data_IF_859383429500
#
_entry.id   IF_859383429500
#
_cell.length_a   1.000
_cell.length_b   1.000
_cell.length_c   1.000
_cell.angle_alpha   90.00
_cell.angle_beta   90.00
_cell.angle_gamma   90.00
#
_symmetry.space_group_name_H-M   'P 1'
#
loop_
_entity.id
_entity.type
_entity.pdbx_description
1 polymer ?
#
# COMPACT_ATOMS: atom_id res chain seq x y z
N UNK A 1 21.42 -20.55 8.23
CA UNK A 1 20.84 -21.34 8.98
C UNK A 1 18.83 -20.96 9.08
N UNK A 2 18.33 -21.68 8.82
CA UNK A 2 16.70 -21.30 8.82
C UNK A 2 16.70 -21.13 10.69
N UNK A 3 16.24 -20.28 11.36
CA UNK A 3 16.19 -20.04 12.41
C UNK A 3 14.89 -20.99 12.83
N UNK A 4 14.91 -21.99 13.98
CA UNK A 4 14.33 -22.73 14.17
C UNK A 4 12.92 -22.17 14.87
N UNK A 5 11.96 -21.85 13.74
CA UNK A 5 10.65 -21.32 14.33
C UNK A 5 10.70 -22.44 15.00
N UNK A 6 10.33 -22.40 16.42
CA UNK A 6 9.71 -23.75 16.59
C UNK A 6 8.10 -23.86 16.77
N UNK A 7 7.38 -23.16 15.59
CA UNK A 7 6.21 -22.89 15.09
C UNK A 7 6.28 -23.41 13.83
N UNK A 8 7.33 -23.73 12.86
CA UNK A 8 7.24 -24.19 11.46
C UNK A 8 6.99 -23.56 10.55
N UNK A 9 6.80 -22.07 10.63
CA UNK A 9 6.00 -20.97 10.28
C UNK A 9 7.71 -20.75 9.07
N UNK A 10 7.68 -20.51 8.17
CA UNK A 10 8.78 -19.54 7.39
C UNK A 10 8.05 -18.15 7.58
N UNK A 11 9.39 -17.32 7.16
CA UNK A 11 9.44 -16.17 7.54
C UNK A 11 8.53 -16.16 5.50
N UNK A 12 9.13 -16.60 4.78
CA UNK A 12 7.99 -16.50 3.66
C UNK A 12 6.68 -16.37 3.62
N UNK A 13 6.08 -17.04 4.43
CA UNK A 13 4.48 -16.88 4.60
C UNK A 13 4.10 -16.03 5.44
N UNK A 14 4.62 -15.27 6.03
CA UNK A 14 4.52 -13.78 6.50
C UNK A 14 4.43 -12.74 5.84
N UNK A 15 3.29 -11.89 6.24
CA UNK A 15 3.24 -10.88 5.70
C UNK A 15 2.96 -9.68 6.34
N UNK A 16 4.28 -8.53 6.35
CA UNK A 16 4.18 -7.57 7.24
C UNK A 16 3.68 -6.47 6.61
N UNK A 17 2.26 -5.77 6.95
CA UNK A 17 1.99 -4.59 6.47
C UNK A 17 2.36 -3.53 7.54
N UNK A 18 2.56 -2.51 6.20
CA UNK A 18 3.69 -1.18 7.37
C UNK A 18 2.33 -0.38 6.11
N UNK A 19 2.23 1.07 7.01
CA UNK A 19 1.93 2.58 6.29
C UNK A 19 3.02 3.49 5.63
N UNK A 20 4.22 2.82 5.93
CA UNK A 20 5.61 4.03 5.72
C UNK A 20 6.05 3.99 6.76
N UNK A 21 6.02 3.54 7.32
CA UNK A 21 7.38 3.99 8.66
C UNK A 21 8.53 3.17 8.03
N UNK A 22 9.41 4.66 7.57
CA UNK A 22 10.86 4.36 7.02
C UNK A 22 12.05 3.70 8.11
N UNK A 23 12.18 4.10 9.16
CA UNK A 23 12.67 3.44 10.02
C UNK A 23 12.32 1.87 10.28
N UNK A 24 10.82 1.78 10.23
CA UNK A 24 10.79 0.17 10.66
C UNK A 24 11.15 -0.87 9.13
N UNK A 25 10.65 -0.35 8.16
CA UNK A 25 11.25 -0.91 6.95
C UNK A 25 12.82 -1.48 6.70
N UNK A 26 13.33 0.05 7.21
CA UNK A 26 14.69 -0.34 6.95
C UNK A 26 15.50 -0.95 8.11
N UNK A 27 14.98 -1.43 9.39
CA UNK A 27 15.15 -2.13 10.70
C UNK A 27 15.15 -3.55 9.71
N UNK A 28 13.74 -3.99 9.06
CA UNK A 28 13.50 -5.66 8.24
C UNK A 28 14.57 -5.78 7.53
N UNK A 29 14.83 -4.54 6.55
CA UNK A 29 15.97 -4.39 5.40
C UNK A 29 17.29 -5.29 6.37
N UNK A 30 17.46 -4.50 7.40
CA UNK A 30 19.25 -4.86 7.47
C UNK A 30 18.79 -6.29 8.43
N UNK A 31 17.67 -6.46 8.69
CA UNK A 31 17.86 -7.85 9.54
C UNK A 31 17.63 -9.04 8.57
N UNK A 32 17.46 -8.44 7.40
CA UNK A 32 17.47 -9.35 6.45
C UNK A 32 16.46 -10.71 6.24
N UNK A 33 14.94 -10.45 6.58
CA UNK A 33 13.87 -11.06 7.25
C UNK A 33 13.10 -11.31 6.08
N UNK A 34 13.27 -12.46 5.35
CA UNK A 34 11.97 -12.31 3.99
C UNK A 34 10.83 -12.52 4.42
N UNK A 35 10.35 -11.47 4.72
CA UNK A 35 8.81 -11.50 5.24
C UNK A 35 8.28 -11.00 3.43
N UNK A 36 6.96 -11.09 3.43
CA UNK A 36 5.99 -10.13 2.52
C UNK A 36 5.61 -8.62 2.90
N UNK A 37 6.70 -7.51 2.08
CA UNK A 37 6.47 -6.74 2.78
C UNK A 37 4.98 -6.29 1.51
N UNK A 38 3.99 -5.77 2.89
CA UNK A 38 3.19 -5.12 2.16
C UNK A 38 2.96 -3.24 2.45
N UNK A 39 2.72 -2.50 1.98
CA UNK A 39 2.98 -0.92 2.03
C UNK A 39 1.50 -0.23 1.60
N UNK A 40 1.06 0.11 2.95
CA UNK A 40 -0.47 0.79 2.63
C UNK A 40 -0.13 2.25 2.24
N UNK A 41 -0.62 2.20 0.70
CA UNK A 41 -0.47 3.30 0.11
C UNK A 41 -1.18 4.50 0.03
N UNK A 42 -2.18 3.93 -0.48
CA UNK A 42 -3.35 4.96 -0.84
C UNK A 42 -3.41 6.22 -1.79
N UNK A 43 -2.11 7.27 -2.39
CA UNK A 43 -2.15 7.94 -2.62
C UNK A 43 -0.46 8.23 -2.79
N UNK A 44 -0.47 7.74 -4.36
CA UNK A 44 1.29 8.77 -4.77
C UNK A 44 1.71 9.94 -4.89
N UNK A 45 0.89 10.76 -4.53
CA UNK A 45 0.93 12.50 -4.43
C UNK A 45 1.37 12.25 -3.30
N UNK A 46 1.50 13.50 -2.17
CA UNK A 46 2.43 14.00 -0.90
C UNK A 46 0.96 14.61 -0.48
N UNK A 47 0.28 15.77 -1.44
CA UNK A 47 -0.63 16.31 -1.05
C UNK A 47 -2.18 15.45 -0.39
N UNK A 48 -2.37 14.94 -0.91
CA UNK A 48 -3.25 13.52 -0.73
C UNK A 48 -3.01 12.55 0.44
N UNK A 49 -1.86 12.47 0.24
CA UNK A 49 -1.24 11.18 1.17
C UNK A 49 -1.06 11.48 2.57
N UNK A 50 -0.85 12.92 2.58
CA UNK A 50 -0.83 13.66 3.96
C UNK A 50 -1.96 13.95 4.37
N UNK A 51 -3.07 13.88 3.85
CA UNK A 51 -4.33 13.53 4.12
C UNK A 51 -4.89 12.53 4.86
N UNK A 52 -5.15 11.73 3.81
CA UNK A 52 -5.13 10.03 4.20
C UNK A 52 -4.51 9.27 5.37
N UNK A 53 -2.78 9.19 5.18
CA UNK A 53 -1.96 8.96 5.83
C UNK A 53 -1.36 9.53 6.74
N UNK A 54 -1.41 10.04 7.69
CA UNK A 54 -0.64 11.14 8.30
C UNK A 54 0.34 11.00 8.29
N UNK A 55 0.79 9.61 8.50
CA UNK A 55 2.32 9.42 9.13
C UNK A 55 3.36 10.11 7.64
N UNK A 56 2.97 10.23 6.39
CA UNK A 56 3.31 10.94 5.73
C UNK A 56 3.95 12.00 5.39
N UNK A 57 3.42 12.62 6.36
CA UNK A 57 4.13 13.71 6.99
C UNK A 57 5.33 13.94 7.42
N UNK A 58 6.07 12.87 7.81
CA UNK A 58 6.98 12.79 8.29
C UNK A 58 8.11 11.96 7.28
N UNK A 59 6.97 10.79 6.85
CA UNK A 59 8.18 10.13 5.40
C UNK A 59 7.40 10.18 4.24
N UNK A 60 7.65 10.94 3.32
CA UNK A 60 7.05 10.90 2.42
C UNK A 60 7.19 9.85 1.34
N UNK A 61 6.15 9.56 0.02
CA UNK A 61 6.05 8.98 -1.28
C UNK A 61 6.69 8.51 -1.22
N UNK A 62 8.19 9.32 -1.99
CA UNK A 62 9.43 8.69 -2.42
C UNK A 62 10.19 8.56 -1.28
N UNK A 63 10.37 8.87 0.14
CA UNK A 63 10.84 7.97 1.06
C UNK A 63 10.45 6.03 1.37
N UNK A 64 9.41 6.40 1.54
CA UNK A 64 8.36 5.22 1.61
C UNK A 64 8.68 4.24 0.55
N UNK A 65 8.58 4.66 -0.60
CA UNK A 65 8.85 4.02 -2.11
C UNK A 65 10.34 3.65 -1.94
N UNK A 66 11.33 4.34 -1.50
CA UNK A 66 13.06 3.93 -1.58
C UNK A 66 12.93 2.80 -0.60
N UNK A 67 12.74 3.07 0.39
CA UNK A 67 12.82 2.20 1.77
C UNK A 67 12.40 0.87 1.13
N UNK A 68 11.10 0.64 0.54
CA UNK A 68 10.42 -0.84 0.51
C UNK A 68 11.38 -1.01 -0.97
N UNK A 69 11.99 -0.69 -1.63
CA UNK A 69 12.83 -0.80 -2.57
C UNK A 69 14.06 -1.10 -2.23
N UNK A 70 14.78 -0.90 -1.15
CA UNK A 70 16.18 -1.25 -0.41
C UNK A 70 15.76 -3.08 -0.12
N UNK A 71 14.29 -2.96 0.84
CA UNK A 71 14.04 -4.02 0.94
C UNK A 71 14.08 -5.32 0.12
N UNK A 72 13.25 -4.54 -1.26
CA UNK A 72 13.25 -5.95 -1.95
C UNK A 72 14.68 -6.03 -2.27
N UNK A 73 15.85 -5.26 -2.29
CA UNK A 73 17.14 -5.37 -3.13
C UNK A 73 17.84 -6.26 -2.25
N UNK A 74 17.53 -6.19 -1.04
CA UNK A 74 18.03 -6.83 0.28
C UNK A 74 17.64 -8.87 0.18
N UNK A 75 16.45 -9.04 0.12
CA UNK A 75 15.55 -9.60 0.49
C UNK A 75 15.97 -10.65 -0.93
N UNK A 76 15.43 -9.91 -2.21
CA UNK A 76 14.75 -10.86 -2.96
C UNK A 76 13.17 -10.78 -2.97
N UNK A 77 12.51 -10.29 -2.47
CA UNK A 77 11.30 -10.29 -2.05
C UNK A 77 10.64 -9.11 -2.73
N UNK A 78 9.59 -9.75 -3.26
CA UNK A 78 8.81 -8.57 -4.11
C UNK A 78 7.99 -8.00 -3.49
N UNK A 79 8.20 -6.61 -3.53
CA UNK A 79 7.07 -5.52 -2.53
C UNK A 79 5.45 -5.27 -3.13
N UNK A 80 4.62 -5.56 -2.03
CA UNK A 80 3.08 -5.32 -2.55
C UNK A 80 2.95 -4.01 -2.09
N UNK A 81 1.95 -3.55 -2.93
CA UNK A 81 1.47 -1.97 -2.84
C UNK A 81 -0.06 -1.98 -2.70
N UNK A 82 -0.41 -1.92 -1.46
CA UNK A 82 -2.01 -1.88 -1.03
C UNK A 82 -2.61 -0.69 -1.62
N UNK A 83 -3.43 -0.06 -2.30
CA UNK A 83 -4.43 1.46 -2.44
C UNK A 83 -6.10 1.03 -2.49
N UNK A 84 -6.33 1.16 -1.27
CA UNK A 84 -7.48 1.05 -1.70
C UNK A 84 -8.24 2.21 -2.24
N UNK A 85 -9.17 1.78 -3.37
CA UNK A 85 -9.85 2.63 -3.58
C UNK A 85 -11.13 3.56 -3.87
N UNK A 86 -11.18 4.99 -3.88
CA UNK A 86 -12.33 6.18 -3.13
C UNK A 86 -12.41 6.59 -4.34
N UNK A 87 -14.22 6.37 -4.15
CA UNK A 87 -14.53 7.43 -5.54
C UNK A 87 -14.34 8.61 -5.36
N UNK A 88 -13.62 9.38 -6.42
CA UNK A 88 -13.25 10.62 -6.95
C UNK A 88 -12.35 11.14 -5.64
N UNK A 89 -11.34 10.66 -5.21
CA UNK A 89 -10.54 10.90 -4.21
C UNK A 89 -9.09 10.60 -4.32
N UNK A 90 -9.19 9.29 -4.79
CA UNK A 90 -7.69 8.27 -4.81
C UNK A 90 -7.49 7.61 -6.31
N UNK A 91 -8.74 8.17 -7.15
CA UNK A 91 -9.01 6.84 -8.10
C UNK A 91 -8.89 7.47 -9.41
N UNK A 92 -8.25 8.71 -9.54
CA UNK A 92 -8.15 9.42 -10.88
C UNK A 92 -6.77 8.64 -11.64
N UNK A 93 -7.15 8.82 -13.07
CA UNK A 93 -6.38 7.74 -14.05
C UNK A 93 -5.15 8.39 -14.09
N UNK A 94 -4.63 9.92 -13.75
CA UNK A 94 -3.34 10.64 -13.36
C UNK A 94 -2.65 10.08 -11.95
N UNK A 95 -3.78 9.83 -11.42
CA UNK A 95 -3.03 8.94 -10.10
C UNK A 95 -2.41 7.90 -10.52
N UNK A 96 -2.64 6.95 -11.36
CA UNK A 96 -2.40 5.67 -11.88
C UNK A 96 -1.17 5.74 -12.71
N UNK A 97 -1.25 6.89 -13.16
CA UNK A 97 0.20 6.98 -14.39
C UNK A 97 1.30 7.72 -13.51
N UNK A 98 0.82 8.36 -12.67
CA UNK A 98 1.93 8.65 -11.20
C UNK A 98 2.47 7.33 -10.80
N UNK A 99 1.36 6.96 -10.18
CA UNK A 99 2.15 6.44 -9.22
C UNK A 99 2.96 4.76 -10.12
N UNK A 100 2.63 4.47 -11.48
CA UNK A 100 3.47 3.83 -12.67
C UNK A 100 4.55 4.18 -12.63
N UNK A 101 4.77 5.79 -13.01
CA UNK A 101 5.93 6.01 -13.09
C UNK A 101 6.83 5.94 -11.86
N UNK A 102 6.56 6.50 -10.85
CA UNK A 102 7.17 5.77 -9.73
C UNK A 102 7.61 4.83 -9.32
N UNK A 103 7.10 3.90 -9.26
CA UNK A 103 7.32 2.28 -9.06
C UNK A 103 8.06 1.89 -10.66
N UNK A 104 8.17 2.47 -11.68
CA UNK A 104 8.75 1.74 -12.86
C UNK A 104 10.48 2.49 -12.78
N UNK A 105 10.33 3.90 -12.38
CA UNK A 105 11.58 4.35 -11.88
C UNK A 105 12.56 3.78 -11.43
N UNK A 106 12.11 2.77 -10.38
CA UNK A 106 13.18 2.08 -9.38
C UNK A 106 13.11 0.57 -9.80
N UNK A 107 12.29 0.31 -10.87
CA UNK A 107 13.03 -1.11 -11.62
C UNK A 107 11.57 -1.75 -11.95
N UNK A 108 12.23 -2.51 -12.54
CA UNK A 108 11.13 -3.84 -13.10
C UNK A 108 11.10 -4.80 -11.99
N UNK A 109 9.91 -5.49 -11.96
CA UNK A 109 9.51 -6.70 -11.51
C UNK A 109 9.86 -6.97 -9.95
N UNK A 110 10.14 -5.58 -8.99
CA UNK A 110 10.10 -5.72 -7.74
C UNK A 110 8.90 -5.07 -6.71
N UNK A 111 7.68 -4.91 -7.69
CA UNK A 111 6.42 -4.60 -6.97
C UNK A 111 5.32 -4.64 -7.77
N UNK A 112 4.12 -5.30 -6.85
CA UNK A 112 2.95 -5.19 -7.42
C UNK A 112 1.79 -4.67 -6.79
N UNK A 113 0.72 -4.41 -7.35
CA UNK A 113 -0.09 -3.30 -6.88
C UNK A 113 -1.46 -4.23 -6.65
N UNK A 114 -1.61 -4.04 -5.62
CA UNK A 114 -3.27 -4.23 -5.20
C UNK A 114 -4.38 -3.28 -4.90
N UNK A 115 -5.14 -2.76 -5.76
CA UNK A 115 -5.81 -2.13 -5.79
C UNK A 115 -7.10 -2.97 -5.12
N UNK A 116 -7.77 -2.24 -4.05
CA UNK A 116 -8.60 -2.97 -3.14
C UNK A 116 -9.47 -2.12 -3.31
N UNK A 117 -10.88 -3.21 -3.85
CA UNK A 117 -12.55 -2.32 -3.97
C UNK A 117 -12.96 -1.66 -1.95
N UNK A 118 -13.48 -0.92 -1.72
CA UNK A 118 -14.40 -0.03 -0.59
C UNK A 118 -15.29 -1.29 -0.82
N UNK A 119 -15.83 -1.68 0.24
CA UNK A 119 -17.03 -2.21 0.46
C UNK A 119 -17.54 -1.05 1.46
N UNK A 120 -18.85 -0.21 0.87
CA UNK A 120 -19.67 0.41 1.52
C UNK A 120 -20.21 0.09 2.78
N UNK A 121 -19.69 0.75 4.20
CA UNK A 121 -20.31 0.61 5.56
C UNK A 121 -20.84 1.43 5.76
N UNK A 122 -22.17 0.92 6.93
CA UNK A 122 -22.60 2.00 7.48
C UNK A 122 -22.16 3.34 7.50
N UNK A 123 -22.22 4.25 7.76
CA UNK A 123 -21.53 5.38 8.72
C UNK A 123 -20.33 5.76 8.16
N UNK A 124 -19.51 5.58 6.59
CA UNK A 124 -18.50 5.40 5.92
C UNK A 124 -18.77 6.83 5.13
N UNK A 125 -17.93 8.00 5.09
CA UNK A 125 -17.66 8.49 4.21
C UNK A 125 -17.44 8.20 2.62
N UNK A 126 -16.31 7.39 3.28
CA UNK A 126 -16.03 6.60 1.64
C UNK A 126 -16.62 6.27 1.10
N UNK A 127 -16.82 5.89 -0.61
CA UNK A 127 -17.69 5.49 -1.43
C UNK A 127 -16.41 4.54 -2.32
N UNK A 128 -17.44 3.35 -3.04
CA UNK A 128 -16.53 2.72 -4.17
C UNK A 128 -16.61 3.09 -5.20
N UNK A 129 -15.24 2.79 -6.26
CA UNK A 129 -15.10 3.79 -7.08
C UNK A 129 -16.17 3.34 -8.32
N UNK A 130 -16.35 3.71 -9.21
CA UNK A 130 -17.34 3.18 -10.33
C UNK A 130 -16.29 2.16 -10.75
N UNK A 131 -17.15 1.34 -11.85
CA UNK A 131 -16.60 -0.21 -12.26
C UNK A 131 -15.55 0.36 -13.57
N UNK A 132 -15.91 1.46 -14.29
CA UNK A 132 -15.30 1.57 -15.67
C UNK A 132 -13.86 2.91 -14.56
N UNK A 133 -13.97 3.45 -13.57
CA UNK A 133 -12.43 4.04 -13.07
C UNK A 133 -12.19 2.81 -12.69
N UNK A 134 -12.31 2.15 -12.08
CA UNK A 134 -11.18 0.97 -11.25
C UNK A 134 -10.64 0.25 -12.45
N UNK A 135 -11.34 -0.54 -13.59
CA UNK A 135 -10.60 -0.50 -14.68
C UNK A 135 -9.64 -0.04 -15.34
N UNK A 136 -9.49 1.85 -15.21
CA UNK A 136 -8.87 2.32 -15.79
C UNK A 136 -7.80 2.41 -15.30
N UNK A 137 -7.74 2.90 -14.09
CA UNK A 137 -7.13 2.72 -12.84
C UNK A 137 -6.18 1.81 -12.85
N UNK A 138 -6.67 0.28 -13.03
CA UNK A 138 -5.70 -0.83 -13.28
C UNK A 138 -4.64 -0.95 -14.61
N UNK A 139 -5.80 -0.46 -15.80
CA UNK A 139 -5.36 -0.49 -17.05
C UNK A 139 -3.86 0.31 -17.62
N UNK A 140 -4.01 1.56 -16.39
CA UNK A 140 -3.16 2.76 -16.32
C UNK A 140 -1.58 2.07 -15.60
N UNK A 141 -1.88 1.49 -14.57
CA UNK A 141 -1.10 0.80 -13.78
C UNK A 141 -0.43 -0.32 -14.88
N UNK A 142 -0.99 -1.24 -15.64
CA UNK A 142 -0.88 -2.32 -16.50
C UNK A 142 0.33 -1.29 -17.77
N UNK A 143 -0.21 -0.68 -18.06
CA UNK A 143 0.31 0.23 -19.55
C UNK A 143 2.14 0.63 -18.87
N UNK A 144 2.20 1.04 -17.76
CA UNK A 144 3.37 1.38 -17.64
C UNK A 144 4.61 0.22 -16.58
N UNK A 145 3.84 -0.99 -17.14
CA UNK A 145 4.59 -2.56 -16.65
C UNK A 145 4.31 -3.15 -15.47
N UNK A 146 3.70 -2.54 -14.62
CA UNK A 146 3.22 -2.73 -13.01
C UNK A 146 2.49 -4.12 -13.15
N UNK A 147 2.95 -4.89 -13.01
CA UNK A 147 1.94 -5.99 -12.36
C UNK A 147 0.79 -6.05 -11.22
N UNK A 148 -0.47 -5.92 -11.70
CA UNK A 148 -1.91 -4.96 -10.85
C UNK A 148 -2.89 -6.39 -11.00
N UNK A 149 -3.02 -6.29 -9.69
CA UNK A 149 -4.39 -7.26 -9.79
C UNK A 149 -5.34 -6.68 -8.57
N UNK A 150 -6.47 -6.62 -8.68
CA UNK A 150 -7.23 -6.82 -7.89
C UNK A 150 -8.01 -7.22 -7.07
N UNK A 151 -7.75 -6.63 -5.29
CA UNK A 151 -8.25 -7.86 -4.17
C UNK A 151 -9.50 -7.81 -4.21
N UNK A 152 -9.53 -9.05 -4.67
CA UNK A 152 -11.30 -8.95 -3.99
C UNK A 152 -11.52 -9.47 -3.11
N UNK A 153 -11.59 -8.92 -1.88
CA UNK A 153 -11.74 -9.32 -0.09
C UNK A 153 -12.83 -8.62 -0.03
N UNK A 154 -13.66 -9.66 0.54
CA UNK A 154 -15.30 -9.36 1.31
C UNK A 154 -14.81 -10.04 2.46
N UNK A 155 -15.03 -8.78 3.25
CA UNK A 155 -15.17 -8.65 4.67
C UNK A 155 -13.87 -8.20 5.68
N UNK A 156 -13.09 -8.78 6.23
CA UNK A 156 -12.36 -8.43 7.18
C UNK A 156 -11.37 -7.08 7.30
N UNK A 157 -10.88 -7.75 5.86
CA UNK A 157 -9.43 -7.37 5.25
C UNK A 157 -9.92 -5.64 4.92
N UNK A 158 -10.94 -5.67 3.93
CA UNK A 158 -11.69 -4.23 3.77
C UNK A 158 -11.92 -3.33 4.88
N UNK A 159 -12.60 -4.00 5.83
CA UNK A 159 -12.75 -3.23 6.82
C UNK A 159 -11.77 -2.43 7.34
N UNK A 160 -10.65 -3.65 7.72
CA UNK A 160 -9.21 -2.81 8.34
C UNK A 160 -9.10 -2.13 7.04
N UNK A 161 -8.85 -1.73 6.04
CA UNK A 161 -8.71 -0.92 5.20
C UNK A 161 -9.21 0.52 5.63
N UNK A 162 -10.80 0.07 5.51
CA UNK A 162 -11.65 1.65 5.74
C UNK A 162 -11.22 2.18 7.17
N UNK A 163 -11.15 0.77 8.02
CA UNK A 163 -10.92 1.52 9.53
C UNK A 163 -9.51 2.44 9.62
N UNK A 164 -8.34 1.64 9.40
CA UNK A 164 -7.19 2.73 9.08
C UNK A 164 -7.33 4.01 8.13
N UNK A 165 -8.12 4.19 7.60
CA UNK A 165 -8.30 5.42 6.92
C UNK A 165 -9.40 6.69 7.46
N UNK A 166 -10.12 5.74 7.81
CA UNK A 166 -11.18 6.46 9.29
C UNK A 166 -10.35 7.27 9.97
N UNK A 167 -9.58 6.45 10.76
CA UNK A 167 -8.90 6.87 12.06
C UNK A 167 -7.80 7.47 11.26
N UNK A 168 -7.40 7.80 10.42
CA UNK A 168 -6.20 8.77 10.01
C UNK A 168 -6.98 10.08 9.65
N UNK A 169 -8.23 9.88 9.19
CA UNK A 169 -8.67 11.36 8.70
C UNK A 169 -9.83 11.99 9.71
N UNK A 170 -9.99 11.09 10.50
CA UNK A 170 -10.83 11.87 11.65
C UNK A 170 -10.20 12.09 13.20
N UNK A 171 -8.59 12.31 12.60
CA UNK A 171 -7.66 12.70 13.41
C UNK A 171 -7.76 13.65 14.12
N UNK A 172 -9.12 14.22 14.78
CA UNK A 172 -9.04 14.93 16.29
C UNK A 172 -9.04 13.89 17.00
N UNK A 173 -7.89 13.85 17.99
CA UNK A 173 -8.30 13.13 19.36
C UNK A 173 -9.93 14.05 19.49
N UNK A 174 -10.30 13.24 19.51
CA UNK A 174 -11.38 14.01 20.77
C UNK A 174 -11.08 14.94 22.29
N UNK A 175 -10.49 15.17 22.75
CA UNK A 175 -10.06 15.67 24.08
C UNK A 175 -11.11 15.44 24.86
N UNK A 176 -11.44 14.56 25.29
CA UNK A 176 -12.22 14.59 26.85
C UNK A 176 -12.13 15.14 27.42
#
# INVERSE_FOLDING_TARGET
EPAPSGLGISARGITMSTVGLVPGIDRLTAEGIPVTLALSLHAPDDELRDELVPINTRWKVDEALDAAFRYHEATGRRVSIEYALIRDINDQAWRADLLGQKLRQRGRGWVHVNPIPLNPTPGSKWTASRRGVEQQFVERLRAHGIPTTVRDTRGSDIDGACGQLAAATSGAPESG
#
